data_IF_967124804996
#
_entry.id   IF_967124804996
#
_cell.length_a   1.000
_cell.length_b   1.000
_cell.length_c   1.000
_cell.angle_alpha   90.00
_cell.angle_beta   90.00
_cell.angle_gamma   90.00
#
_symmetry.space_group_name_H-M   'P 1'
#
loop_
_entity.id
_entity.type
_entity.pdbx_description
1 polymer ?
#
# COMPACT_ATOMS: atom_id res chain seq x y z
N UNK A 1 20.81 -1.75 4.84
CA UNK A 1 19.96 -1.67 3.81
C UNK A 1 18.48 -1.11 4.35
N UNK A 2 17.77 0.10 4.13
CA UNK A 2 16.96 0.14 4.18
C UNK A 2 15.56 -0.92 4.07
N UNK A 3 15.00 -1.47 4.64
CA UNK A 3 13.64 -2.13 3.94
C UNK A 3 12.63 -1.80 3.43
N UNK A 4 12.07 -2.08 2.44
CA UNK A 4 11.25 -1.56 1.84
C UNK A 4 9.68 -2.25 1.50
N UNK A 5 8.81 -1.28 2.20
CA UNK A 5 7.77 -1.63 2.64
C UNK A 5 6.81 -1.45 1.42
N UNK A 6 5.62 -2.23 0.86
CA UNK A 6 4.39 -2.16 0.15
C UNK A 6 3.13 -1.94 1.01
N UNK A 7 2.06 -1.03 1.58
CA UNK A 7 1.24 -1.09 2.02
C UNK A 7 -0.31 -0.92 1.70
N UNK A 8 -0.61 -1.96 2.18
CA UNK A 8 -1.82 -2.61 1.95
C UNK A 8 -3.24 -1.52 2.72
N UNK A 9 -3.94 -1.07 1.70
CA UNK A 9 -5.15 -0.36 2.51
C UNK A 9 -6.45 -0.54 2.28
N UNK A 10 -7.24 -0.42 2.58
CA UNK A 10 -8.65 0.21 2.00
C UNK A 10 -9.86 1.27 2.61
N UNK A 11 -9.16 2.16 3.54
CA UNK A 11 -9.93 3.00 3.54
C UNK A 11 -8.71 4.61 4.23
N UNK A 12 -9.14 5.28 5.05
CA UNK A 12 -8.84 6.17 5.63
C UNK A 12 -7.07 6.18 5.87
N UNK A 13 -6.73 5.20 6.26
CA UNK A 13 -5.45 5.21 6.27
C UNK A 13 -4.73 5.58 7.30
N UNK A 14 -4.78 5.81 8.93
CA UNK A 14 -4.39 6.14 10.09
C UNK A 14 -3.57 5.57 10.04
N UNK A 15 -3.46 3.69 9.63
CA UNK A 15 -1.94 3.38 10.37
C UNK A 15 -0.85 3.85 9.19
N UNK A 16 -1.02 3.13 7.88
CA UNK A 16 -0.39 3.99 6.58
C UNK A 16 0.33 5.77 7.24
N UNK A 17 -0.41 6.90 7.78
CA UNK A 17 -0.11 7.58 8.13
C UNK A 17 0.93 7.49 9.51
N UNK A 18 0.94 6.20 10.51
CA UNK A 18 1.67 6.27 11.36
C UNK A 18 3.43 5.75 10.51
N UNK A 19 3.54 4.82 9.58
CA UNK A 19 4.11 4.22 9.10
C UNK A 19 4.98 5.11 8.39
N UNK A 20 4.34 6.16 7.54
CA UNK A 20 4.81 7.30 6.57
C UNK A 20 5.81 7.77 8.02
N UNK A 21 5.40 8.44 8.69
CA UNK A 21 5.81 9.43 9.60
C UNK A 21 6.99 8.60 10.53
N UNK A 22 7.20 7.45 10.67
CA UNK A 22 7.99 6.74 11.59
C UNK A 22 9.27 6.23 10.43
N UNK A 23 9.05 6.12 9.21
CA UNK A 23 10.10 5.91 7.84
C UNK A 23 10.76 7.28 8.30
N UNK A 24 9.77 8.64 7.73
CA UNK A 24 10.18 9.77 7.93
C UNK A 24 11.23 10.28 8.62
N UNK A 25 10.92 10.02 9.95
CA UNK A 25 11.72 10.54 11.13
C UNK A 25 12.87 9.30 11.81
N UNK A 26 12.63 8.23 10.97
CA UNK A 26 14.08 6.83 10.88
C UNK A 26 13.77 6.15 12.35
N UNK A 27 12.47 6.72 12.98
CA UNK A 27 11.83 5.88 13.81
C UNK A 27 12.08 3.85 13.42
N UNK A 28 11.21 3.91 12.11
CA UNK A 28 11.42 2.61 11.63
C UNK A 28 12.51 2.66 10.44
N UNK A 29 13.14 1.83 10.55
CA UNK A 29 14.42 2.17 9.48
C UNK A 29 13.94 1.27 8.09
N UNK A 30 12.81 1.46 7.08
CA UNK A 30 12.43 1.34 6.37
C UNK A 30 12.05 2.56 5.35
N UNK A 31 11.47 2.25 4.08
CA UNK A 31 11.44 3.27 3.30
C UNK A 31 9.66 2.48 2.80
N UNK A 32 8.69 3.25 2.28
CA UNK A 32 7.01 3.05 1.98
C UNK A 32 7.47 3.11 0.48
N UNK A 33 7.53 2.11 -0.43
CA UNK A 33 7.63 1.81 -1.84
C UNK A 33 6.43 2.24 -2.81
N UNK A 34 5.62 1.91 -1.92
CA UNK A 34 4.16 1.93 -2.68
C UNK A 34 2.91 1.80 -2.04
N UNK A 35 2.06 2.10 -2.27
CA UNK A 35 0.70 2.17 -1.15
C UNK A 35 -0.29 1.25 -2.25
N UNK A 36 -1.00 0.58 -2.09
CA UNK A 36 -2.13 0.23 -3.14
C UNK A 36 -2.95 0.09 -2.16
N UNK A 37 -4.53 0.17 -2.72
CA UNK A 37 -5.79 -0.22 -2.30
C UNK A 37 -6.85 -0.53 -3.04
N UNK A 38 -7.63 -1.53 -2.96
CA UNK A 38 -8.61 -2.00 -3.88
C UNK A 38 -10.33 -1.30 -3.36
N UNK A 39 -10.17 0.02 -2.62
CA UNK A 39 -11.10 0.91 -3.17
C UNK A 39 -10.48 2.58 -3.61
N UNK A 40 -11.39 2.58 -4.38
CA UNK A 40 -10.49 3.79 -5.72
C UNK A 40 -10.61 5.28 -4.56
N UNK A 41 -11.48 5.39 -3.93
CA UNK A 41 -11.92 6.61 -3.06
C UNK A 41 -11.51 6.42 -1.81
N UNK A 42 -9.92 5.44 -1.65
CA UNK A 42 -9.42 5.36 -0.02
C UNK A 42 -8.57 6.70 0.17
N UNK A 43 -9.09 7.18 1.42
CA UNK A 43 -8.47 8.67 1.30
C UNK A 43 -6.99 8.20 1.93
N UNK A 44 -6.85 6.74 2.26
CA UNK A 44 -5.30 7.00 2.56
C UNK A 44 -4.40 6.61 1.30
N UNK A 45 -4.71 6.30 -0.34
CA UNK A 45 -3.80 7.18 -1.28
C UNK A 45 -3.70 8.17 -1.64
N UNK A 46 -4.50 9.10 -0.60
CA UNK A 46 -4.49 10.60 -0.56
C UNK A 46 -2.67 10.80 0.00
N UNK A 47 -3.07 10.67 1.15
CA UNK A 47 -1.80 10.58 2.26
C UNK A 47 -0.58 9.71 1.34
N UNK A 48 -0.20 8.54 0.78
CA UNK A 48 0.55 8.47 0.04
C UNK A 48 0.96 9.66 -1.06
N UNK A 49 0.60 10.01 -1.65
CA UNK A 49 0.78 10.80 -2.52
C UNK A 49 1.41 12.43 -1.94
N UNK A 50 0.79 12.86 -0.96
CA UNK A 50 1.16 14.01 -0.24
C UNK A 50 2.46 13.28 0.50
N UNK A 51 3.18 11.88 0.64
CA UNK A 51 3.74 11.51 0.65
C UNK A 51 4.96 11.60 0.06
N UNK A 52 4.71 11.26 -1.47
CA UNK A 52 5.63 11.16 -2.48
C UNK A 52 5.60 9.79 -2.60
N UNK A 53 4.78 8.75 -2.23
CA UNK A 53 5.10 7.66 -2.48
C UNK A 53 4.34 7.25 -3.67
N UNK A 54 4.31 6.55 -3.82
CA UNK A 54 3.26 5.52 -5.31
C UNK A 54 2.27 5.23 -4.77
N UNK A 55 0.84 5.82 -5.24
CA UNK A 55 -0.42 5.05 -4.78
C UNK A 55 -1.25 4.55 -5.87
N UNK A 56 -1.58 3.46 -5.58
CA UNK A 56 -2.04 2.54 -6.58
C UNK A 56 -3.74 2.43 -6.42
N UNK A 57 -4.85 2.27 -6.67
CA UNK A 57 -6.04 1.55 -6.82
C UNK A 57 -6.11 1.00 -7.72
N UNK A 58 -6.34 -0.79 -7.09
CA UNK A 58 -6.76 -1.86 -7.87
C UNK A 58 -8.12 -1.92 -6.96
N UNK A 59 -9.35 -1.27 -8.30
CA UNK A 59 -10.81 -1.84 -7.20
C UNK A 59 -10.78 -3.23 -7.28
N UNK A 60 -11.53 -4.59 -6.60
CA UNK A 60 -11.79 -5.74 -6.92
C UNK A 60 -13.59 -5.16 -7.78
N UNK A 61 -13.72 -5.43 -8.88
CA UNK A 61 -14.50 -5.62 -9.64
C UNK A 61 -15.70 -6.74 -9.27
N UNK A 62 -16.86 -7.31 -9.24
CA UNK A 62 -17.66 -8.15 -8.60
C UNK A 62 -17.81 -9.47 -9.60
N UNK A 63 -17.24 -9.44 -11.05
CA UNK A 63 -17.14 -10.17 -12.16
C UNK A 63 -15.51 -11.06 -11.93
N UNK A 64 -14.31 -10.79 -11.59
CA UNK A 64 -13.05 -11.31 -11.22
C UNK A 64 -13.40 -12.05 -9.87
N UNK A 65 -13.22 -12.70 -10.00
CA UNK A 65 -13.06 -13.94 -9.15
C UNK A 65 -11.86 -13.42 -7.86
N UNK A 66 -11.59 -14.02 -7.22
CA UNK A 66 -10.65 -13.54 -5.67
C UNK A 66 -9.04 -14.24 -6.22
N UNK A 67 -9.41 -15.49 -7.53
CA UNK A 67 -7.71 -15.93 -7.37
C UNK A 67 -6.89 -14.77 -8.56
N UNK A 68 -7.90 -14.39 -9.66
CA UNK A 68 -7.43 -13.75 -10.47
C UNK A 68 -7.14 -12.31 -10.23
N UNK A 69 -7.86 -11.59 -9.00
CA UNK A 69 -7.77 -10.74 -8.14
C UNK A 69 -6.59 -10.58 -7.49
N UNK A 70 -6.35 -11.97 -6.52
CA UNK A 70 -5.37 -12.09 -5.85
C UNK A 70 -3.95 -11.93 -6.62
N UNK A 71 -3.77 -12.51 -8.20
CA UNK A 71 -2.81 -12.43 -8.91
C UNK A 71 -2.22 -11.63 -8.99
N UNK A 72 -3.33 -10.43 -9.81
CA UNK A 72 -2.84 -9.03 -10.45
C UNK A 72 -2.69 -8.32 -9.16
N UNK A 73 -2.66 -8.55 -7.64
CA UNK A 73 -1.95 -7.87 -6.36
C UNK A 73 -1.08 -8.13 -6.74
N UNK A 74 -1.02 -9.79 -7.00
CA UNK A 74 0.85 -9.78 -6.32
C UNK A 74 1.80 -9.58 -7.76
N UNK A 75 1.30 -9.51 -8.74
CA UNK A 75 1.86 -8.65 -9.89
C UNK A 75 2.34 -6.96 -9.58
N UNK A 76 1.51 -6.37 -9.17
CA UNK A 76 1.40 -4.85 -8.46
C UNK A 76 2.40 -4.64 -7.85
N UNK A 77 2.54 -5.48 -6.40
CA UNK A 77 3.30 -5.81 -5.14
C UNK A 77 4.94 -5.60 -5.95
N UNK A 78 4.97 -6.99 -6.73
CA UNK A 78 6.36 -7.85 -7.38
C UNK A 78 6.76 -6.53 -8.37
N UNK A 79 6.15 -5.51 -8.92
CA UNK A 79 6.67 -4.47 -9.39
C UNK A 79 7.52 -3.63 -8.68
N UNK A 80 6.34 -3.29 -7.50
CA UNK A 80 7.67 -2.68 -6.45
C UNK A 80 8.90 -2.86 -5.70
N UNK A 81 9.29 -3.90 -6.25
CA UNK A 81 10.20 -5.08 -5.43
C UNK A 81 10.41 -4.77 -3.90
N UNK A 82 9.42 -4.86 -3.09
CA UNK A 82 9.36 -4.61 -1.42
C UNK A 82 9.73 -6.19 -1.23
N UNK A 83 10.47 -5.69 0.09
CA UNK A 83 10.89 -6.77 1.05
C UNK A 83 10.34 -7.33 2.04
N UNK A 84 8.62 -6.71 2.42
CA UNK A 84 7.62 -6.99 2.97
C UNK A 84 6.59 -6.07 2.57
N UNK A 85 5.10 -6.78 2.74
CA UNK A 85 3.71 -6.84 2.32
C UNK A 85 3.34 -5.97 3.75
N UNK A 86 2.54 -5.21 3.98
CA UNK A 86 2.12 -4.66 5.26
C UNK A 86 0.46 -4.58 5.32
N UNK A 87 -0.19 -5.32 5.67
CA UNK A 87 -1.70 -5.21 5.84
C UNK A 87 -2.21 -4.10 6.84
N UNK A 88 -2.65 -2.76 6.15
CA UNK A 88 -2.85 -1.61 7.27
C UNK A 88 -4.34 -1.32 6.87
N UNK A 89 -5.10 -2.03 7.73
CA UNK A 89 -6.64 -1.82 7.04
C UNK A 89 -7.06 -2.31 5.60
N UNK A 90 -6.65 -3.38 5.63
CA UNK A 90 -7.10 -4.22 4.21
C UNK A 90 -8.09 -4.97 4.29
N UNK A 91 -8.83 -4.86 3.73
CA UNK A 91 -10.26 -5.73 3.73
C UNK A 91 -10.56 -6.31 2.13
#
# INVERSE_FOLDING_TARGET
MSARLVVLISGGGTNLQAILDACREGVLPAEVVGVISNRGEAYGLERARQAGVPAIALPKRKEVDRQAYDSALADQVAALRPDWVVLAGWL
#
